data_IF_825521972886
#
_entry.id   IF_825521972886
#
_cell.length_a   1.000
_cell.length_b   1.000
_cell.length_c   1.000
_cell.angle_alpha   90.00
_cell.angle_beta   90.00
_cell.angle_gamma   90.00
#
_symmetry.space_group_name_H-M   'P 1'
#
loop_
_entity.id
_entity.type
_entity.pdbx_description
1 polymer ?
#
# COMPACT_ATOMS: atom_id res chain seq x y z
N UNK A 1 -1.07 -5.08 10.49
CA UNK A 1 -0.54 -6.54 9.52
C UNK A 1 -0.11 -6.13 8.69
N UNK A 2 -0.48 -5.51 7.82
CA UNK A 2 0.02 -5.16 6.15
C UNK A 2 1.16 -4.41 6.19
N UNK A 3 1.85 -3.60 6.91
CA UNK A 3 2.92 -3.41 7.14
C UNK A 3 4.13 -4.14 7.16
N UNK A 4 3.93 -5.33 8.12
CA UNK A 4 4.71 -6.49 8.75
C UNK A 4 4.60 -7.62 7.37
N UNK A 5 4.07 -7.49 6.75
CA UNK A 5 3.84 -8.47 5.13
C UNK A 5 4.98 -7.53 4.42
N UNK A 6 5.38 -6.25 4.76
CA UNK A 6 6.54 -5.17 3.78
C UNK A 6 8.15 -5.43 4.39
N UNK A 7 7.78 -5.43 6.07
CA UNK A 7 9.38 -5.42 6.50
C UNK A 7 9.59 -6.59 6.84
N UNK A 8 8.54 -7.96 6.89
CA UNK A 8 9.61 -9.33 7.28
C UNK A 8 9.73 -9.91 5.37
N UNK A 9 11.12 -10.45 5.62
CA UNK A 9 11.66 -10.53 4.09
C UNK A 9 11.06 -11.65 3.88
N UNK A 10 10.83 -13.02 4.44
CA UNK A 10 10.04 -13.62 4.09
C UNK A 10 8.58 -13.96 3.32
N UNK A 11 7.92 -12.74 4.25
CA UNK A 11 6.71 -12.93 4.08
C UNK A 11 6.22 -11.92 2.70
N UNK A 12 7.15 -10.89 2.73
CA UNK A 12 7.36 -9.94 1.10
C UNK A 12 8.07 -10.90 0.30
N UNK A 13 8.63 -11.46 0.39
CA UNK A 13 9.29 -12.63 -1.32
C UNK A 13 7.90 -13.24 -1.67
N UNK A 14 7.58 -14.14 -0.77
CA UNK A 14 6.54 -15.29 -1.04
C UNK A 14 4.80 -15.16 -0.41
N UNK A 15 4.62 -14.16 0.05
CA UNK A 15 3.63 -13.60 0.21
C UNK A 15 2.85 -12.72 -1.11
N UNK A 16 3.82 -11.39 0.13
CA UNK A 16 2.85 -9.94 -0.80
C UNK A 16 3.75 -9.71 -2.23
N UNK A 17 4.59 -10.16 -2.26
CA UNK A 17 5.63 -9.43 -3.32
C UNK A 17 5.05 -9.65 -5.12
N UNK A 18 4.04 -10.97 -4.86
CA UNK A 18 3.29 -10.78 -5.75
C UNK A 18 2.21 -9.71 -6.51
N UNK A 19 1.40 -9.36 -4.87
CA UNK A 19 0.41 -8.24 -4.95
C UNK A 19 1.27 -7.17 -6.09
N UNK A 20 2.63 -6.71 -5.15
CA UNK A 20 3.39 -5.51 -5.33
C UNK A 20 3.72 -5.32 -6.88
N UNK A 21 4.19 -6.53 -7.77
CA UNK A 21 4.58 -6.84 -9.00
C UNK A 21 3.99 -5.47 -9.86
N UNK A 22 2.64 -5.86 -10.04
CA UNK A 22 1.99 -4.44 -10.49
C UNK A 22 2.12 -2.77 -9.29
N UNK A 23 3.06 -2.45 -9.79
CA UNK A 23 4.14 -1.10 -9.32
C UNK A 23 3.87 -0.03 -9.45
N UNK A 24 3.09 0.29 -11.16
CA UNK A 24 3.13 1.55 -12.32
C UNK A 24 1.71 1.95 -11.87
N UNK A 25 1.43 3.14 -13.16
CA UNK A 25 0.05 3.25 -13.16
C UNK A 25 -0.33 2.84 -14.40
N UNK A 26 0.45 2.19 -15.17
CA UNK A 26 -0.32 1.02 -16.07
C UNK A 26 -0.50 -0.64 -16.13
N UNK A 27 0.17 -0.39 -14.44
CA UNK A 27 0.10 -2.27 -14.28
C UNK A 27 -0.82 -2.24 -12.95
N UNK A 28 -1.04 -1.13 -12.27
CA UNK A 28 -1.61 -1.01 -10.85
C UNK A 28 -3.29 -0.45 -11.77
N UNK A 29 -4.43 -1.80 -11.74
CA UNK A 29 -6.05 -1.74 -12.20
C UNK A 29 -6.79 -2.22 -10.96
N UNK A 30 -8.13 -2.64 -11.34
CA UNK A 30 -8.75 -2.76 -10.82
C UNK A 30 -8.54 -4.36 -10.16
N UNK A 31 -8.01 -5.61 -11.47
CA UNK A 31 -7.78 -6.36 -11.59
C UNK A 31 -6.64 -6.50 -10.02
N UNK A 32 -5.80 -5.38 -10.24
CA UNK A 32 -4.63 -6.09 -9.14
C UNK A 32 -4.75 -6.00 -7.49
N UNK A 33 -6.59 -5.33 -7.79
CA UNK A 33 -6.85 -5.41 -6.00
C UNK A 33 -7.61 -6.81 -5.36
N UNK A 34 -7.53 -8.14 -6.66
CA UNK A 34 -7.81 -9.67 -6.35
C UNK A 34 -6.39 -10.44 -6.95
N UNK A 35 -5.47 -9.60 -7.18
CA UNK A 35 -4.60 -10.09 -7.88
C UNK A 35 -3.39 -10.93 -7.12
N UNK A 36 -3.13 -11.33 -5.35
CA UNK A 36 -2.52 -12.19 -4.82
C UNK A 36 -2.34 -12.86 -4.03
N UNK A 37 -1.42 -13.37 -3.17
CA UNK A 37 -1.27 -14.73 -2.75
C UNK A 37 -2.26 -15.46 -2.15
N UNK A 38 -3.23 -16.29 -1.99
CA UNK A 38 -4.27 -16.60 -1.07
C UNK A 38 -3.98 -16.33 0.65
N UNK A 39 -3.02 -16.55 0.97
CA UNK A 39 -2.26 -16.31 2.27
C UNK A 39 -2.21 -14.45 2.70
N UNK A 40 -1.70 -14.32 1.38
CA UNK A 40 -2.47 -12.59 1.74
C UNK A 40 -3.50 -11.60 1.74
N UNK A 41 -4.27 -12.74 1.30
CA UNK A 41 -5.92 -12.11 1.18
C UNK A 41 -5.99 -12.55 2.95
N UNK A 42 -5.82 -13.93 3.23
CA UNK A 42 -6.67 -14.16 4.51
C UNK A 42 -5.76 -13.53 5.12
N UNK A 43 -4.99 -13.36 5.33
CA UNK A 43 -4.00 -12.39 6.33
C UNK A 43 -4.38 -11.20 6.76
N UNK A 44 -4.78 -9.93 5.57
CA UNK A 44 -5.37 -8.98 5.50
C UNK A 44 -6.52 -9.07 5.63
N UNK A 45 -7.53 -9.76 5.39
CA UNK A 45 -8.97 -10.15 6.15
C UNK A 45 -9.22 -10.35 7.64
N UNK A 46 -8.02 -11.11 7.89
CA UNK A 46 -7.82 -11.46 9.29
C UNK A 46 -8.25 -10.55 10.74
N UNK A 47 -8.16 -9.37 10.30
CA UNK A 47 -8.66 -8.50 11.66
C UNK A 47 -9.71 -8.42 11.16
N UNK A 48 -11.07 -8.34 10.24
CA UNK A 48 -12.43 -8.67 10.07
C UNK A 48 -12.83 -9.69 10.54
N UNK A 49 -12.33 -10.70 10.19
CA UNK A 49 -12.97 -11.88 10.94
C UNK A 49 -12.48 -12.30 12.35
N UNK A 50 -11.61 -11.27 12.99
CA UNK A 50 -11.43 -11.46 14.90
C UNK A 50 -12.36 -11.20 14.96
N UNK A 51 -12.91 -9.46 14.59
CA UNK A 51 -13.61 -8.79 14.94
C UNK A 51 -14.88 -9.60 15.71
N UNK A 52 -15.46 -10.24 14.27
CA UNK A 52 -16.77 -11.09 14.49
C UNK A 52 -17.46 -11.82 15.82
N UNK A 53 -15.34 -12.44 16.11
CA UNK A 53 -15.48 -13.22 17.32
C UNK A 53 -16.36 -12.58 18.52
N UNK A 54 -15.96 -11.13 18.73
CA UNK A 54 -16.45 -10.40 19.90
C UNK A 54 -18.08 -9.71 19.18
N UNK A 55 -17.98 -9.59 18.26
CA UNK A 55 -19.24 -8.79 17.57
C UNK A 55 -19.97 -9.43 16.56
N UNK A 56 -21.58 -9.94 16.74
CA UNK A 56 -22.10 -10.95 16.51
C UNK A 56 -22.70 -10.16 14.99
N UNK A 57 -22.36 -10.97 14.30
CA UNK A 57 -23.15 -10.11 12.63
C UNK A 57 -23.86 -11.12 12.01
N UNK A 58 -24.68 -10.20 11.44
CA UNK A 58 -25.81 -11.27 10.46
C UNK A 58 -25.87 -11.72 9.49
N UNK A 59 -25.66 -13.06 9.11
CA UNK A 59 -24.88 -13.29 7.73
C UNK A 59 -25.41 -12.32 6.98
N UNK A 60 -26.59 -11.98 6.36
CA UNK A 60 -26.66 -11.21 4.94
C UNK A 60 -25.52 -9.40 5.16
N UNK A 61 -25.56 -9.13 6.36
CA UNK A 61 -24.66 -7.84 6.93
C UNK A 61 -23.34 -8.31 6.28
N UNK A 62 -22.94 -9.38 6.77
CA UNK A 62 -21.78 -9.74 6.29
C UNK A 62 -20.88 -9.83 5.27
N UNK A 63 -22.46 -10.57 4.28
CA UNK A 63 -21.90 -10.71 2.58
C UNK A 63 -21.86 -9.63 2.18
N UNK A 64 -22.57 -8.47 2.64
CA UNK A 64 -22.97 -7.06 2.11
C UNK A 64 -21.81 -6.37 2.02
N UNK A 65 -21.19 -6.21 3.57
CA UNK A 65 -19.82 -5.90 4.01
C UNK A 65 -18.55 -5.84 3.15
N UNK A 66 -18.41 -7.91 2.91
CA UNK A 66 -17.29 -8.54 1.95
C UNK A 66 -17.35 -7.78 0.38
N UNK A 67 -19.07 -7.71 0.25
CA UNK A 67 -18.55 -7.21 -1.20
C UNK A 67 -18.16 -5.75 -1.51
N UNK A 68 -18.74 -4.70 -0.55
CA UNK A 68 -18.49 -3.25 -0.82
C UNK A 68 -17.10 -3.36 -0.16
N UNK A 69 -16.11 -3.84 0.78
CA UNK A 69 -14.86 -4.36 0.74
C UNK A 69 -14.23 -4.60 -0.40
N UNK A 70 -14.63 -5.38 -1.48
CA UNK A 70 -14.21 -5.75 -2.77
C UNK A 70 -14.42 -4.59 -3.92
N UNK A 71 -15.66 -3.91 -3.66
CA UNK A 71 -15.81 -2.72 -4.38
C UNK A 71 -14.56 -1.43 -4.17
N UNK A 72 -14.39 -1.32 -2.85
CA UNK A 72 -13.62 -0.33 -1.93
C UNK A 72 -11.90 -0.77 -2.88
N UNK A 73 -11.53 -2.50 -2.56
CA UNK A 73 -10.22 -3.00 -3.09
C UNK A 73 -10.41 -2.34 -4.19
N UNK A 74 -10.97 -2.73 -5.30
CA UNK A 74 -11.10 -2.44 -6.83
C UNK A 74 -10.96 -0.80 -6.84
N UNK A 75 -11.32 0.02 -6.27
CA UNK A 75 -11.80 1.41 -6.24
C UNK A 75 -9.47 1.89 -5.52
N UNK A 76 -9.65 1.56 -4.92
CA UNK A 76 -8.12 1.98 -4.20
C UNK A 76 -7.18 1.52 -4.86
N UNK A 77 -7.08 0.38 -5.97
CA UNK A 77 -5.90 0.01 -7.12
C UNK A 77 -6.77 0.55 -8.44
N UNK A 78 -7.27 1.31 -8.84
CA UNK A 78 -7.59 2.05 -10.10
C UNK A 78 -7.20 3.00 -10.17
N UNK A 79 -5.56 3.66 -9.49
CA UNK A 79 -4.97 4.51 -9.77
C UNK A 79 -6.04 6.01 -10.77
N UNK A 80 -7.00 6.24 -10.13
CA UNK A 80 -7.70 7.60 -9.92
C UNK A 80 -7.48 8.38 -8.78
N UNK A 81 -6.52 9.14 -8.64
CA UNK A 81 -6.65 10.10 -7.55
C UNK A 81 -7.84 10.94 -7.07
N UNK A 82 -7.91 11.01 -5.94
CA UNK A 82 -8.92 11.56 -5.34
C UNK A 82 -8.70 11.89 -3.97
N UNK A 83 -9.53 12.93 -3.59
CA UNK A 83 -9.23 13.41 -2.43
C UNK A 83 -10.74 12.57 -1.33
N UNK A 84 -10.45 11.39 -1.19
CA UNK A 84 -11.30 11.48 0.16
C UNK A 84 -11.23 10.89 1.24
N UNK A 85 -9.55 11.51 1.66
CA UNK A 85 -9.67 11.89 2.97
C UNK A 85 -10.77 11.78 4.00
N UNK A 86 -11.04 11.21 5.00
CA UNK A 86 -10.00 10.53 5.83
C UNK A 86 -9.45 9.35 5.38
N UNK A 87 -10.93 8.81 4.19
CA UNK A 87 -10.57 7.62 3.57
C UNK A 87 -9.51 7.04 2.95
N UNK A 88 -8.97 6.42 2.76
CA UNK A 88 -7.92 5.58 2.01
C UNK A 88 -7.95 5.15 0.35
N UNK A 89 -7.65 6.65 -0.39
CA UNK A 89 -8.20 6.57 -1.88
C UNK A 89 -7.08 5.47 -2.63
N UNK A 90 -7.35 5.78 -3.62
CA UNK A 90 -6.33 5.33 -4.49
C UNK A 90 -4.85 6.52 -4.40
N UNK A 91 -5.12 7.64 -4.24
CA UNK A 91 -3.96 9.01 -4.62
C UNK A 91 -2.80 8.46 -3.45
N UNK A 92 -3.47 7.85 -2.41
CA UNK A 92 -2.08 6.86 -1.11
C UNK A 92 -1.96 5.49 -1.51
N UNK A 93 -2.67 4.70 -2.04
CA UNK A 93 -2.65 3.45 -2.05
C UNK A 93 -1.89 2.77 -3.76
N UNK A 94 -1.29 3.97 -4.27
CA UNK A 94 -0.71 3.98 -5.78
C UNK A 94 1.12 4.18 -5.27
N UNK A 95 0.93 5.27 -4.43
CA UNK A 95 1.88 5.69 -3.87
C UNK A 95 2.74 4.08 -2.93
N UNK A 96 1.66 3.83 -2.00
CA UNK A 96 2.32 2.48 -1.46
C UNK A 96 2.75 1.29 -2.99
N UNK A 97 2.00 1.14 -3.90
CA UNK A 97 2.18 0.22 -4.49
C UNK A 97 3.71 0.36 -5.29
N UNK A 98 4.01 1.74 -5.32
CA UNK A 98 5.11 2.20 -6.42
C UNK A 98 6.51 2.91 -5.31
N UNK A 99 6.34 2.73 -4.35
CA UNK A 99 7.72 3.00 -3.12
C UNK A 99 7.57 2.21 -1.87
N UNK A 100 6.39 1.15 -1.50
CA UNK A 100 6.70 -0.30 -0.99
C UNK A 100 6.57 0.37 0.63
N UNK A 101 7.15 1.30 0.73
CA UNK A 101 7.34 1.75 2.66
C UNK A 101 6.73 2.90 3.20
N UNK A 102 5.37 3.30 2.58
CA UNK A 102 4.13 4.10 2.63
C UNK A 102 3.00 3.62 2.84
N UNK A 103 2.27 4.25 3.63
CA UNK A 103 0.87 4.46 3.10
C UNK A 103 0.33 2.93 3.07
N UNK A 104 0.18 1.76 4.18
CA UNK A 104 0.09 0.61 4.78
C UNK A 104 -1.74 0.79 4.90
N UNK A 105 -2.36 1.19 5.39
CA UNK A 105 -3.38 1.55 5.64
C UNK A 105 -4.39 0.90 4.54
N UNK A 106 -5.65 0.37 4.69
CA UNK A 106 -6.50 -0.25 3.82
C UNK A 106 -7.75 0.83 3.69
N UNK A 107 -8.51 1.30 4.80
CA UNK A 107 -9.75 1.74 4.48
C UNK A 107 -9.36 3.19 4.89
N UNK A 108 -8.75 3.77 6.13
CA UNK A 108 -8.35 4.77 6.54
C UNK A 108 -7.15 5.35 6.78
N UNK A 109 -6.49 6.70 6.31
CA UNK A 109 -5.43 7.14 6.86
C UNK A 109 -4.61 7.14 8.21
N UNK A 110 -5.90 6.54 9.29
CA UNK A 110 -5.17 7.59 10.41
C UNK A 110 -3.79 6.69 11.06
N UNK A 111 -4.16 5.11 10.41
CA UNK A 111 -3.15 4.26 10.78
C UNK A 111 -2.12 5.29 10.69
N UNK A 112 -2.03 5.47 9.32
CA UNK A 112 -0.42 6.09 8.67
C UNK A 112 0.01 7.34 9.15
N UNK A 113 -1.04 8.05 9.75
CA UNK A 113 -1.00 9.13 10.37
C UNK A 113 -0.49 8.72 11.72
N UNK A 114 -0.73 7.91 12.30
CA UNK A 114 -0.38 7.59 13.69
C UNK A 114 0.97 7.71 13.39
N UNK A 115 1.21 6.53 13.07
CA UNK A 115 2.56 5.84 12.68
C UNK A 115 4.00 6.51 12.03
N UNK A 116 3.40 7.73 11.50
CA UNK A 116 3.88 8.84 10.43
C UNK A 116 4.56 8.02 9.64
N UNK A 117 3.42 7.31 9.04
CA UNK A 117 3.88 6.70 7.28
C UNK A 117 3.10 7.07 6.17
N UNK A 118 2.04 8.09 6.40
CA UNK A 118 1.38 8.64 5.17
C UNK A 118 2.38 9.46 4.76
N UNK A 119 2.53 9.80 3.54
CA UNK A 119 2.94 10.32 2.38
C UNK A 119 1.94 10.74 1.18
N UNK A 120 2.14 12.20 1.09
CA UNK A 120 1.33 12.65 -0.15
C UNK A 120 2.66 12.15 -1.51
N UNK A 121 1.93 12.63 -2.75
CA UNK A 121 2.59 13.14 -4.36
C UNK A 121 3.84 13.75 -3.56
N UNK A 122 3.53 14.65 -3.06
CA UNK A 122 4.90 15.83 -3.01
C UNK A 122 5.52 15.39 -2.03
N UNK A 123 5.09 14.83 -1.11
CA UNK A 123 6.84 14.28 -0.08
C UNK A 123 7.16 13.41 -1.02
N UNK A 124 6.78 12.31 -1.91
CA UNK A 124 7.73 11.68 -2.44
C UNK A 124 8.43 12.15 -3.67
N UNK A 125 7.65 12.97 -4.19
CA UNK A 125 8.62 14.11 -5.09
C UNK A 125 10.30 14.47 -4.49
N UNK A 126 9.67 15.44 -3.53
CA UNK A 126 10.63 15.77 -2.13
C UNK A 126 11.75 14.99 -1.99
N UNK A 127 11.60 13.37 -1.88
CA UNK A 127 12.27 12.38 -1.34
C UNK A 127 13.20 12.52 -2.69
N UNK A 128 12.59 12.07 -3.49
CA UNK A 128 12.99 11.68 -4.78
C UNK A 128 14.38 12.84 -5.41
N UNK A 129 13.71 13.84 -5.22
CA UNK A 129 14.54 15.22 -5.53
C UNK A 129 15.63 14.95 -5.08
N UNK A 130 16.01 15.03 -3.17
CA UNK A 130 16.94 14.49 -2.14
C UNK A 130 17.88 13.56 -2.44
N UNK A 131 17.45 12.67 -3.12
CA UNK A 131 17.95 11.36 -3.94
C UNK A 131 19.18 11.45 -4.75
N UNK A 132 18.20 12.30 -5.78
CA UNK A 132 19.05 12.05 -7.09
C UNK A 132 20.06 12.96 -6.91
N UNK A 133 19.88 14.24 -5.90
CA UNK A 133 21.13 15.23 -5.18
C UNK A 133 22.16 14.16 -4.73
N UNK A 134 21.93 13.91 -3.96
CA UNK A 134 22.94 13.30 -2.78
C UNK A 134 23.60 12.33 -4.02
N UNK A 135 22.67 11.47 -5.14
CA UNK A 135 23.42 10.38 -5.69
C UNK A 135 24.36 11.06 -7.13
N UNK A 136 24.66 12.34 -6.85
CA UNK A 136 25.34 13.10 -7.85
C UNK A 136 26.46 13.70 -7.11
N UNK A 137 25.53 14.25 -5.92
CA UNK A 137 27.49 14.42 -5.02
C UNK A 137 28.01 13.57 -5.13
N UNK A 138 27.47 12.37 -4.82
CA UNK A 138 28.26 10.81 -4.26
C UNK A 138 29.22 10.77 -5.56
N UNK A 139 28.67 10.86 -6.66
CA UNK A 139 29.09 10.79 -8.80
C UNK A 139 30.40 11.59 -8.16
N UNK A 140 30.31 13.09 -8.16
CA UNK A 140 31.16 13.97 -8.43
C UNK A 140 32.37 13.68 -7.27
N UNK A 141 31.73 13.46 -5.98
CA UNK A 141 33.15 13.24 -4.90
C UNK A 141 34.42 11.86 -4.91
N UNK A 142 33.63 10.97 -5.92
CA UNK A 142 33.90 9.61 -6.53
C UNK A 142 34.75 9.74 -7.53
N UNK A 143 34.58 10.69 -8.75
CA UNK A 143 35.29 11.42 -10.09
C UNK A 143 36.48 12.06 -9.53
N UNK A 144 36.32 13.26 -8.51
CA UNK A 144 37.38 13.83 -7.93
C UNK A 144 38.77 13.34 -7.08
N UNK A 145 38.05 11.94 -6.82
CA UNK A 145 39.58 11.02 -5.43
C UNK A 145 39.98 10.18 -6.81
N UNK A 146 39.33 10.31 -7.86
CA UNK A 146 40.03 9.68 -8.80
C UNK A 146 41.34 10.07 -10.13
N UNK A 147 41.24 11.23 -9.87
CA UNK A 147 42.44 12.12 -10.45
C UNK A 147 43.10 12.43 -9.29
#
# INVERSE_FOLDING_TARGET
MHRTLHTNKFLYKWVHGLHHKYNSHATLSPWASIAFNPLDGIAQASPYVFVMLFVPCHYLTHLIMLFFTGIWATNIHDAIDGDTEPIMGAKYHTIHHTHFSCNYGQIFTFCDQFWGTLKTREDIDKLMEKRRAKASAARMSKAAKAE
#
